data_IF_358880382739
#
_entry.id   IF_358880382739
#
_cell.length_a   1.000
_cell.length_b   1.000
_cell.length_c   1.000
_cell.angle_alpha   90.00
_cell.angle_beta   90.00
_cell.angle_gamma   90.00
#
_symmetry.space_group_name_H-M   'P 1'
#
loop_
_entity.id
_entity.type
_entity.pdbx_description
1 polymer ?
#
# COMPACT_ATOMS: atom_id res chain seq x y z
N UNK A 1 1.82 5.76 18.34
CA UNK A 1 1.58 5.77 17.11
C UNK A 1 3.14 4.78 16.50
N UNK A 2 2.13 3.76 15.88
CA UNK A 2 3.03 2.60 14.50
C UNK A 2 3.10 3.61 13.48
N UNK A 3 4.19 2.83 12.58
CA UNK A 3 4.73 3.43 11.37
C UNK A 3 4.85 2.03 10.57
N UNK A 4 4.44 1.75 9.62
CA UNK A 4 4.17 1.21 8.67
C UNK A 4 4.89 1.59 7.26
N UNK A 5 5.66 1.12 6.90
CA UNK A 5 6.64 2.01 5.15
C UNK A 5 6.30 0.44 4.39
N UNK A 6 5.85 1.28 2.97
CA UNK A 6 5.91 0.49 2.05
C UNK A 6 7.75 0.62 1.61
N UNK A 7 8.38 -0.78 1.47
CA UNK A 7 9.25 -0.97 1.43
C UNK A 7 9.66 -0.87 0.23
N UNK A 8 8.69 -1.00 -0.85
CA UNK A 8 9.06 -1.19 -2.55
C UNK A 8 8.97 0.33 -2.80
N UNK A 9 7.74 0.78 -2.70
CA UNK A 9 7.87 2.23 -2.77
C UNK A 9 9.16 3.10 -2.08
N UNK A 10 9.60 2.91 -0.66
CA UNK A 10 10.92 3.56 -0.72
C UNK A 10 12.02 3.18 -1.03
N UNK A 11 12.42 1.99 -1.47
CA UNK A 11 13.01 1.78 -2.67
C UNK A 11 13.66 2.33 -4.12
N UNK A 12 12.07 2.32 -4.71
CA UNK A 12 12.02 2.71 -5.12
C UNK A 12 12.38 4.57 -6.33
N UNK A 13 11.79 4.75 -5.14
CA UNK A 13 12.04 6.44 -5.28
C UNK A 13 13.26 6.58 -4.26
N UNK A 14 14.23 6.25 -3.73
CA UNK A 14 15.68 6.48 -3.33
C UNK A 14 15.99 5.71 -4.70
N UNK A 15 16.18 4.72 -5.11
CA UNK A 15 16.94 4.19 -6.33
C UNK A 15 16.53 5.18 -7.45
N UNK A 16 15.66 6.17 -7.85
CA UNK A 16 15.49 6.90 -8.84
C UNK A 16 15.91 8.10 -8.17
N UNK A 17 16.42 8.36 -7.27
CA UNK A 17 17.27 9.95 -7.18
C UNK A 17 18.43 8.92 -7.34
N UNK A 18 19.13 7.88 -6.58
CA UNK A 18 20.45 7.50 -6.74
C UNK A 18 21.02 7.41 -8.56
N UNK A 19 20.27 6.87 -8.87
CA UNK A 19 20.34 6.55 -10.34
C UNK A 19 20.50 7.83 -11.48
N UNK A 20 20.36 8.69 -10.86
CA UNK A 20 20.58 10.12 -11.35
C UNK A 20 22.00 10.38 -11.23
N UNK A 21 23.00 10.24 -10.02
CA UNK A 21 24.50 10.39 -9.55
C UNK A 21 25.18 9.17 -10.83
N UNK A 22 24.72 8.15 -11.48
CA UNK A 22 25.14 7.52 -12.20
C UNK A 22 24.62 7.94 -13.61
N UNK A 23 24.06 8.86 -14.07
CA UNK A 23 23.54 8.47 -15.63
C UNK A 23 25.18 8.48 -16.48
N UNK A 24 24.13 7.97 -17.37
CA UNK A 24 25.07 7.40 -18.61
C UNK A 24 26.02 5.74 -17.93
N UNK A 25 26.07 5.23 -16.87
CA UNK A 25 26.92 4.20 -16.21
C UNK A 25 25.86 3.20 -16.47
N UNK A 26 26.40 1.78 -16.62
CA UNK A 26 25.83 0.80 -16.39
C UNK A 26 25.08 0.81 -14.97
N UNK A 27 24.30 0.52 -14.64
CA UNK A 27 23.42 0.89 -13.26
C UNK A 27 23.34 -1.00 -12.55
N UNK A 28 23.50 -1.71 -13.20
CA UNK A 28 24.02 -2.91 -12.75
C UNK A 28 25.19 -3.43 -12.47
N UNK A 29 26.18 -2.75 -13.15
CA UNK A 29 27.60 -2.69 -12.66
C UNK A 29 28.01 -1.45 -11.26
N UNK A 30 26.96 -0.69 -11.22
CA UNK A 30 26.88 0.78 -10.32
C UNK A 30 26.33 0.30 -8.92
N UNK A 31 25.49 -1.46 -9.36
CA UNK A 31 24.85 -2.59 -7.81
C UNK A 31 25.36 -3.36 -7.31
N UNK A 32 26.01 -4.43 -8.78
CA UNK A 32 27.35 -5.36 -8.30
C UNK A 32 28.50 -4.34 -7.34
N UNK A 33 28.86 -2.54 -7.36
CA UNK A 33 29.78 -2.59 -6.65
C UNK A 33 29.75 -2.30 -5.29
N UNK A 34 30.14 -2.89 -4.12
CA UNK A 34 30.29 -3.12 -3.11
C UNK A 34 29.29 -1.59 -2.34
N UNK A 35 30.50 -0.96 -2.61
CA UNK A 35 30.61 0.91 -2.22
C UNK A 35 29.28 0.75 -2.52
N UNK A 36 29.34 1.38 -3.71
CA UNK A 36 28.26 2.23 -4.43
C UNK A 36 26.67 1.52 -3.47
N UNK A 37 26.92 0.41 -3.33
CA UNK A 37 25.36 -0.75 -3.56
C UNK A 37 25.41 0.02 -1.48
N UNK A 38 26.35 0.26 -0.82
CA UNK A 38 26.30 0.42 0.80
C UNK A 38 25.76 1.92 0.96
N UNK A 39 26.30 2.96 -0.60
CA UNK A 39 25.84 4.39 -0.04
C UNK A 39 24.11 4.35 -0.37
N UNK A 40 23.72 3.65 -1.52
CA UNK A 40 22.05 3.04 -1.69
C UNK A 40 21.80 2.43 -0.24
N UNK A 41 22.05 1.23 0.03
CA UNK A 41 21.19 0.86 1.44
C UNK A 41 21.14 2.36 2.56
N UNK A 42 22.09 3.05 2.84
CA UNK A 42 22.16 3.77 3.80
C UNK A 42 21.43 5.49 3.60
N UNK A 43 21.14 5.50 2.23
CA UNK A 43 20.63 6.28 1.45
C UNK A 43 18.95 6.08 1.99
N UNK A 44 18.85 4.56 1.87
CA UNK A 44 17.43 4.26 2.12
C UNK A 44 17.01 4.18 3.82
N UNK A 45 17.82 4.04 4.63
CA UNK A 45 17.83 3.74 6.13
C UNK A 45 17.95 5.99 6.67
N UNK A 46 18.61 6.23 5.70
CA UNK A 46 18.24 8.15 6.07
C UNK A 46 16.85 8.17 5.43
N UNK A 47 16.09 7.82 4.59
CA UNK A 47 14.85 8.30 4.27
C UNK A 47 14.11 7.62 5.56
N UNK A 48 14.03 6.62 5.85
CA UNK A 48 13.23 6.01 6.56
C UNK A 48 13.54 6.60 8.16
N UNK A 49 14.46 6.95 8.78
CA UNK A 49 15.07 7.29 10.15
C UNK A 49 14.45 8.61 10.02
N UNK A 50 14.79 9.85 9.21
CA UNK A 50 14.21 11.19 8.27
C UNK A 50 12.46 11.04 8.94
N UNK A 51 11.73 10.25 8.51
CA UNK A 51 10.66 9.96 8.53
C UNK A 51 10.26 9.91 9.81
N UNK A 52 10.42 8.43 10.35
CA UNK A 52 10.37 8.20 11.39
C UNK A 52 10.33 9.37 12.64
N UNK A 53 11.64 9.80 12.62
CA UNK A 53 11.39 11.04 13.30
C UNK A 53 11.06 12.48 12.78
N UNK A 54 10.42 12.82 11.97
CA UNK A 54 9.24 13.57 11.80
C UNK A 54 7.57 13.64 12.56
N UNK A 55 7.69 12.25 13.37
CA UNK A 55 6.53 12.24 14.50
C UNK A 55 7.04 11.70 15.39
N UNK A 56 6.40 12.20 16.60
CA UNK A 56 6.89 11.93 18.08
C UNK A 56 5.85 10.82 18.14
N UNK A 57 6.65 10.43 19.24
CA UNK A 57 6.21 8.95 20.04
C UNK A 57 5.66 7.84 19.35
N UNK A 58 6.71 7.25 18.28
CA UNK A 58 6.47 6.24 17.58
C UNK A 58 6.83 5.04 18.48
N UNK A 59 6.15 3.96 18.15
CA UNK A 59 6.31 2.58 18.78
C UNK A 59 6.73 1.68 18.29
N UNK A 60 6.27 1.31 17.03
CA UNK A 60 6.40 0.18 16.53
C UNK A 60 7.01 0.75 14.91
N UNK A 61 7.90 0.21 14.10
CA UNK A 61 8.01 0.59 12.88
C UNK A 61 8.07 -0.87 12.20
N UNK A 62 7.73 -1.05 11.31
CA UNK A 62 7.30 -2.23 10.47
C UNK A 62 7.38 -2.00 8.73
N UNK A 63 8.03 -2.48 8.05
CA UNK A 63 8.47 -2.51 6.96
C UNK A 63 7.76 -4.00 5.62
N UNK A 64 7.24 -3.60 4.71
CA UNK A 64 6.55 -4.77 4.14
C UNK A 64 7.13 -4.58 2.63
N UNK A 65 7.58 -5.88 2.34
CA UNK A 65 7.76 -6.07 0.71
C UNK A 65 6.87 -6.66 -0.05
N UNK A 66 6.73 -6.44 -1.71
CA UNK A 66 6.18 -7.32 -2.45
C UNK A 66 6.68 -8.62 -3.05
N UNK A 67 6.20 -9.71 -2.90
CA UNK A 67 6.38 -10.92 -3.40
C UNK A 67 5.31 -10.89 -5.43
N UNK A 68 5.61 -12.06 -5.57
CA UNK A 68 4.82 -12.35 -6.69
C UNK A 68 3.43 -12.75 -6.50
N UNK A 69 2.56 -11.45 -6.89
CA UNK A 69 0.97 -11.26 -6.53
C UNK A 69 0.32 -12.41 -6.98
N UNK A 70 -0.72 -13.22 -5.85
CA UNK A 70 -2.26 -14.37 -6.24
C UNK A 70 -2.93 -14.00 -7.00
N UNK A 71 -3.04 -12.54 -8.10
CA UNK A 71 -3.70 -12.16 -8.70
C UNK A 71 -3.47 -12.66 -10.01
N UNK A 72 -2.09 -12.78 -10.35
CA UNK A 72 -1.95 -13.28 -11.47
C UNK A 72 -2.42 -15.30 -11.89
N UNK A 73 -2.76 -15.45 -10.83
CA UNK A 73 -3.61 -16.68 -10.58
C UNK A 73 -5.51 -16.36 -11.18
N UNK A 74 -5.79 -15.49 -11.13
CA UNK A 74 -7.05 -15.20 -11.47
C UNK A 74 -6.92 -14.53 -12.54
N UNK A 75 -6.30 -13.88 -12.81
CA UNK A 75 -6.33 -12.85 -13.83
C UNK A 75 -4.40 -12.64 -14.72
N UNK A 76 -3.92 -14.14 -15.80
CA UNK A 76 -2.78 -14.17 -16.12
C UNK A 76 -2.34 -12.42 -16.95
N UNK A 77 -3.30 -11.72 -17.12
CA UNK A 77 -2.82 -10.56 -17.75
C UNK A 77 -2.70 -9.10 -17.11
N UNK A 78 -3.15 -9.77 -15.89
CA UNK A 78 -2.31 -8.98 -14.71
C UNK A 78 -1.47 -7.96 -14.83
N UNK A 79 -1.37 -6.76 -14.75
CA UNK A 79 -0.02 -6.00 -14.95
C UNK A 79 0.87 -6.14 -16.24
N UNK A 80 0.24 -7.11 -17.12
CA UNK A 80 0.89 -7.47 -18.52
C UNK A 80 1.19 -6.38 -19.79
N UNK A 81 0.69 -5.46 -19.69
CA UNK A 81 1.04 -3.47 -20.12
C UNK A 81 2.24 -2.96 -19.15
N UNK A 82 2.36 -3.59 -18.16
CA UNK A 82 3.65 -3.12 -17.71
C UNK A 82 4.91 -4.44 -17.86
N UNK A 83 5.02 -4.94 -18.91
CA UNK A 83 6.06 -5.33 -19.71
C UNK A 83 7.53 -4.59 -19.48
N UNK A 84 7.36 -4.21 -18.18
CA UNK A 84 8.67 -3.26 -17.66
C UNK A 84 9.92 -4.12 -18.74
N UNK A 85 10.58 -3.85 -19.34
CA UNK A 85 11.73 -3.92 -20.13
C UNK A 85 12.37 -4.22 -18.62
N UNK A 86 12.88 -5.36 -18.15
CA UNK A 86 13.63 -5.82 -17.32
C UNK A 86 14.62 -5.41 -17.57
N UNK A 87 15.09 -4.07 -17.62
CA UNK A 87 16.42 -3.63 -17.96
C UNK A 87 17.66 -4.63 -17.27
N UNK A 88 19.17 -4.63 -17.89
CA UNK A 88 19.83 -5.30 -17.69
C UNK A 88 20.19 -5.17 -15.93
N UNK A 89 20.01 -4.29 -15.70
CA UNK A 89 20.07 -3.74 -13.98
C UNK A 89 19.03 -4.79 -12.91
N UNK A 90 18.14 -4.90 -13.31
CA UNK A 90 16.97 -5.37 -12.56
C UNK A 90 17.15 -6.90 -12.02
N UNK A 91 17.98 -7.33 -12.38
CA UNK A 91 18.23 -8.60 -11.17
C UNK A 91 19.39 -8.19 -10.58
N UNK A 92 20.02 -6.96 -10.33
CA UNK A 92 21.32 -6.66 -9.40
C UNK A 92 20.34 -5.54 -8.41
N UNK A 93 19.40 -5.03 -9.05
CA UNK A 93 18.05 -4.71 -8.27
C UNK A 93 17.79 -5.22 -7.00
N UNK A 94 16.75 -6.00 -7.57
CA UNK A 94 15.94 -7.01 -6.84
C UNK A 94 17.39 -7.79 -5.61
N UNK A 95 18.78 -8.15 -6.43
CA UNK A 95 19.34 -8.65 -4.57
C UNK A 95 19.52 -7.48 -4.09
N UNK A 96 19.85 -6.45 -4.48
CA UNK A 96 19.92 -4.92 -3.57
C UNK A 96 18.92 -4.60 -2.72
N UNK A 97 17.57 -5.03 -3.16
CA UNK A 97 16.07 -5.14 -2.29
C UNK A 97 16.40 -6.14 -1.31
N UNK A 98 16.59 -7.26 -1.38
CA UNK A 98 16.97 -8.73 -0.68
C UNK A 98 18.03 -8.13 0.21
N UNK A 99 19.38 -7.82 -0.04
CA UNK A 99 20.27 -7.40 0.83
C UNK A 99 19.46 -6.36 2.46
N UNK A 100 18.92 -5.27 1.69
CA UNK A 100 18.15 -4.24 2.31
C UNK A 100 17.15 -4.80 3.30
N UNK A 101 15.74 -6.03 3.01
CA UNK A 101 15.68 -6.28 4.12
C UNK A 101 16.32 -7.11 5.16
N UNK A 102 17.59 -8.43 4.77
CA UNK A 102 17.79 -8.82 5.21
C UNK A 102 18.79 -8.01 6.00
N UNK A 103 19.50 -6.55 6.11
CA UNK A 103 19.60 -5.92 6.79
C UNK A 103 18.86 -4.79 7.59
N UNK A 104 17.87 -4.99 7.38
CA UNK A 104 16.55 -4.48 8.73
C UNK A 104 16.16 -5.42 9.65
N UNK A 105 16.45 -6.99 9.25
CA UNK A 105 15.99 -7.89 9.83
C UNK A 105 16.95 -8.00 11.16
N UNK A 106 18.35 -7.91 10.61
CA UNK A 106 19.62 -7.85 11.52
C UNK A 106 19.64 -6.82 12.28
N UNK A 107 19.05 -5.61 12.13
CA UNK A 107 18.62 -4.35 12.53
C UNK A 107 17.44 -4.44 14.24
N UNK A 108 16.66 -5.73 13.81
CA UNK A 108 15.79 -5.60 14.56
C UNK A 108 14.17 -4.89 14.15
N UNK A 109 14.27 -4.78 13.12
CA UNK A 109 13.31 -3.88 12.67
C UNK A 109 11.72 -5.09 12.27
N UNK A 110 10.99 -4.77 12.25
CA UNK A 110 9.57 -5.93 11.42
C UNK A 110 9.64 -5.63 10.15
N UNK A 111 10.59 -6.86 9.45
CA UNK A 111 9.81 -6.40 8.37
C UNK A 111 8.78 -8.19 7.54
N UNK A 112 7.95 -7.56 7.16
CA UNK A 112 6.97 -8.70 6.40
C UNK A 112 7.05 -8.88 4.86
N UNK A 113 6.89 -9.90 4.64
CA UNK A 113 6.82 -10.16 3.36
C UNK A 113 6.50 -11.68 3.08
N UNK A 114 5.56 -12.11 2.34
CA UNK A 114 5.01 -13.58 2.54
C UNK A 114 4.51 -13.58 1.02
N UNK A 115 4.98 -14.96 0.48
CA UNK A 115 5.04 -15.22 -0.66
C UNK A 115 3.87 -15.51 -1.10
N UNK A 116 3.16 -14.91 -2.21
CA UNK A 116 1.80 -15.21 -2.91
C UNK A 116 1.58 -13.53 -2.75
N UNK A 117 1.79 -12.52 -1.98
CA UNK A 117 1.54 -11.42 -0.91
C UNK A 117 2.01 -10.25 -2.08
N UNK A 118 1.58 -9.35 -2.33
CA UNK A 118 2.05 -7.99 -2.54
C UNK A 118 1.35 -6.69 -1.03
N UNK A 119 2.73 -6.33 -1.11
CA UNK A 119 2.78 -5.30 -0.14
C UNK A 119 1.26 -4.50 0.23
N UNK A 120 0.74 -3.89 -0.84
CA UNK A 120 -0.58 -3.46 -0.54
C UNK A 120 -1.58 -4.67 0.56
N UNK A 121 -1.48 -5.98 0.23
CA UNK A 121 -2.30 -6.69 1.08
C UNK A 121 -1.41 -6.85 2.23
N UNK A 122 -0.42 -7.13 2.32
CA UNK A 122 0.19 -7.10 3.95
C UNK A 122 0.32 -5.51 4.58
N UNK A 123 0.18 -4.63 3.91
CA UNK A 123 -0.47 -2.91 4.70
C UNK A 123 -1.81 -3.25 5.04
N UNK A 124 -2.64 -3.59 4.48
CA UNK A 124 -4.33 -3.83 4.53
C UNK A 124 -4.30 -5.27 5.96
N UNK A 125 -3.42 -6.14 6.14
CA UNK A 125 -3.42 -7.25 6.92
C UNK A 125 -2.74 -6.46 8.16
N UNK A 126 -1.62 -5.76 8.14
CA UNK A 126 -1.06 -4.75 8.99
C UNK A 126 -1.95 -3.67 9.80
N UNK A 127 -2.72 -3.24 9.12
CA UNK A 127 -3.80 -2.21 9.47
C UNK A 127 -4.94 -2.50 10.35
N UNK A 128 -5.56 -3.67 10.08
CA UNK A 128 -6.28 -4.62 10.79
C UNK A 128 -5.76 -4.61 12.05
N UNK A 129 -4.50 -5.14 11.81
CA UNK A 129 -4.33 -5.59 13.45
C UNK A 129 -3.59 -4.27 14.58
N UNK A 130 -3.05 -3.36 13.77
CA UNK A 130 -3.13 -2.12 14.64
C UNK A 130 -4.20 -1.45 14.94
N UNK A 131 -4.84 -0.95 13.86
CA UNK A 131 -6.19 -0.30 14.00
C UNK A 131 -7.79 -1.05 14.29
N UNK A 132 -7.62 -2.04 14.25
CA UNK A 132 -8.80 -2.49 14.42
C UNK A 132 -8.63 -3.49 16.16
N UNK A 133 -7.39 -4.32 15.73
CA UNK A 133 -7.38 -5.36 17.15
C UNK A 133 -6.46 -4.73 18.04
N UNK A 134 -5.31 -3.85 17.89
CA UNK A 134 -4.95 -3.43 19.04
C UNK A 134 -5.87 -1.88 19.14
N UNK A 135 -6.45 -1.33 18.24
CA UNK A 135 -7.05 0.06 18.89
C UNK A 135 -5.69 0.80 18.91
N UNK A 136 -4.71 0.55 17.96
CA UNK A 136 -3.85 2.26 17.77
C UNK A 136 -4.02 2.62 16.90
N UNK A 137 -3.04 3.73 17.05
CA UNK A 137 -2.79 4.63 15.59
C UNK A 137 -1.78 3.68 14.96
N UNK A 138 -2.07 4.18 13.87
CA UNK A 138 -0.88 3.49 12.59
C UNK A 138 -0.86 4.25 11.55
N UNK A 139 -0.12 4.83 11.08
CA UNK A 139 0.59 5.67 9.63
C UNK A 139 1.47 5.11 8.52
N UNK A 140 0.74 4.53 7.82
CA UNK A 140 1.46 4.04 6.41
C UNK A 140 2.06 4.82 6.02
N UNK A 141 3.33 4.77 5.58
CA UNK A 141 4.01 5.73 4.09
C UNK A 141 4.29 5.34 3.17
N UNK A 142 3.49 5.86 2.20
CA UNK A 142 3.66 5.36 0.63
C UNK A 142 3.11 6.48 -0.38
N UNK A 143 3.92 6.29 -1.58
CA UNK A 143 2.83 7.25 -2.50
C UNK A 143 2.00 6.62 -3.16
N UNK A 144 1.62 5.24 -2.72
CA UNK A 144 0.41 4.38 -3.72
C UNK A 144 -0.77 5.43 -3.03
N UNK A 145 -1.66 5.72 -4.36
CA UNK A 145 -2.98 6.39 -3.82
C UNK A 145 -3.89 5.14 -3.23
N UNK A 146 -3.95 4.37 -3.76
CA UNK A 146 -4.77 3.24 -3.68
C UNK A 146 -4.80 2.40 -2.40
N UNK A 147 -3.98 2.61 -1.19
CA UNK A 147 -3.37 2.42 -0.02
C UNK A 147 -4.37 3.38 0.57
N UNK A 148 -4.96 4.36 -0.42
CA UNK A 148 -6.03 5.39 1.11
C UNK A 148 -7.49 4.24 1.18
N UNK A 149 -7.77 3.47 0.51
CA UNK A 149 -8.98 2.65 0.70
C UNK A 149 -8.55 2.08 1.75
N UNK A 150 -7.94 1.57 3.17
CA UNK A 150 -7.64 1.05 4.26
C UNK A 150 -7.88 1.95 5.15
N UNK A 151 -7.81 3.12 4.99
CA UNK A 151 -7.61 4.17 6.35
C UNK A 151 -9.36 4.04 7.31
N UNK A 152 -8.77 4.30 8.43
CA UNK A 152 -9.58 4.34 9.13
C UNK A 152 -9.71 5.45 10.03
N UNK A 153 -10.30 5.74 11.21
CA UNK A 153 -10.02 6.55 12.82
C UNK A 153 -9.05 6.26 12.57
N UNK A 154 -8.22 5.02 12.93
CA UNK A 154 -6.66 5.11 13.68
C UNK A 154 -5.68 4.74 12.64
N UNK A 155 -6.44 4.64 11.15
CA UNK A 155 -5.20 4.44 9.92
C UNK A 155 -5.31 5.84 9.17
N UNK A 156 -4.15 6.25 9.13
CA UNK A 156 -3.40 7.25 8.39
C UNK A 156 -2.94 6.79 7.30
N UNK A 157 -2.20 8.12 5.61
CA UNK A 157 -1.33 7.70 5.53
C UNK A 157 -0.57 8.55 4.71
N UNK A 158 0.54 8.86 5.06
CA UNK A 158 1.60 9.68 4.83
C UNK A 158 2.19 9.67 3.03
N UNK A 159 2.59 10.32 2.56
CA UNK A 159 3.00 10.58 1.19
C UNK A 159 4.05 10.90 1.86
N UNK A 160 5.29 10.71 1.66
CA UNK A 160 6.68 11.38 1.95
C UNK A 160 6.75 11.84 0.44
N UNK A 161 6.86 12.07 -0.52
CA UNK A 161 7.09 12.64 -1.38
C UNK A 161 7.50 14.18 -1.23
N UNK A 162 8.76 14.83 -1.58
CA UNK A 162 9.12 16.12 -0.97
C UNK A 162 8.35 17.12 -1.76
N UNK A 163 7.76 16.53 -3.14
CA UNK A 163 6.90 17.58 -4.15
C UNK A 163 5.69 17.55 -3.61
N UNK A 164 5.03 16.74 -2.67
CA UNK A 164 3.52 16.69 -2.30
C UNK A 164 3.74 15.72 -0.83
N UNK A 165 4.22 16.63 0.20
CA UNK A 165 3.87 16.42 1.37
C UNK A 165 2.38 16.31 2.00
N UNK A 166 1.77 14.98 2.18
CA UNK A 166 0.18 14.99 2.52
C UNK A 166 0.07 14.30 3.80
N UNK A 167 -0.63 13.93 4.24
CA UNK A 167 -1.07 13.36 5.37
C UNK A 167 -2.54 13.15 5.08
N UNK A 168 -2.78 11.75 4.84
CA UNK A 168 -4.34 11.47 3.88
C UNK A 168 -4.84 11.00 5.68
N UNK A 169 -6.19 11.43 5.59
CA UNK A 169 -7.25 11.02 7.08
C UNK A 169 -8.74 10.58 6.31
N UNK A 170 -9.25 9.67 7.03
CA UNK A 170 -10.90 10.18 6.98
C UNK A 170 -11.57 11.80 7.31
N UNK A 171 -12.25 11.71 7.01
CA UNK A 171 -13.14 13.05 7.05
C UNK A 171 -13.35 12.85 8.87
N UNK A 172 -13.40 12.30 9.12
CA UNK A 172 -14.02 11.70 10.94
C UNK A 172 -12.56 12.24 11.66
N UNK A 173 -11.86 11.59 11.41
CA UNK A 173 -10.34 11.23 11.81
C UNK A 173 -9.63 12.55 11.86
N UNK A 174 -9.79 13.61 11.07
CA UNK A 174 -9.35 14.79 10.57
C UNK A 174 -8.85 16.24 11.95
N UNK A 175 -9.85 15.70 12.76
CA UNK A 175 -9.38 16.47 14.09
C UNK A 175 -8.30 16.01 14.61
N UNK A 176 -7.85 14.82 14.98
CA UNK A 176 -7.01 13.82 15.62
C UNK A 176 -5.57 13.86 15.20
N UNK A 177 -5.57 13.49 13.57
CA UNK A 177 -4.77 13.46 12.77
C UNK A 177 -3.98 15.23 12.24
N UNK A 178 -4.84 15.78 12.96
CA UNK A 178 -4.17 17.27 12.44
C UNK A 178 -2.97 17.60 13.26
N UNK A 179 -3.04 16.88 14.88
CA UNK A 179 -2.12 17.70 15.54
C UNK A 179 -0.69 16.73 15.36
N UNK A 180 -0.85 15.48 14.40
CA UNK A 180 0.12 14.46 13.48
C UNK A 180 0.99 15.05 12.48
N UNK A 181 0.44 16.42 11.65
CA UNK A 181 1.19 16.49 10.41
C UNK A 181 2.06 16.92 11.02
N UNK A 182 3.72 16.78 10.19
CA UNK A 182 4.52 17.28 10.22
C UNK A 182 4.73 18.77 9.57
N UNK A 183 5.70 19.51 9.86
CA UNK A 183 5.94 20.70 9.02
C UNK A 183 6.10 20.43 7.79
N UNK A 184 5.66 21.68 7.14
CA UNK A 184 5.59 21.70 5.61
C UNK A 184 4.57 20.51 4.69
N UNK A 185 3.71 19.80 5.58
CA UNK A 185 2.99 18.59 5.01
C UNK A 185 1.30 19.17 5.11
N UNK A 186 0.51 18.96 3.87
CA UNK A 186 -1.19 19.13 3.99
C UNK A 186 -1.91 18.38 4.52
N UNK A 187 -2.60 18.47 5.73
CA UNK A 187 -3.60 17.37 5.34
C UNK A 187 -4.74 17.72 4.71
N UNK A 188 -5.24 16.28 4.53
CA UNK A 188 -6.16 16.02 3.29
C UNK A 188 -6.96 14.99 3.77
N UNK A 189 -8.40 15.26 4.25
CA UNK A 189 -9.29 14.06 4.50
C UNK A 189 -9.81 13.34 2.73
N UNK A 190 -10.33 12.26 2.60
CA UNK A 190 -10.05 11.50 1.84
C UNK A 190 -11.57 10.79 2.30
N UNK A 191 -12.55 9.93 1.82
CA UNK A 191 -13.47 9.26 2.19
C UNK A 191 -13.04 7.70 1.44
N UNK A 192 -12.07 6.36 1.92
CA UNK A 192 -12.29 5.30 1.76
C UNK A 192 -12.46 4.72 0.68
N UNK A 193 -13.77 5.08 0.65
CA UNK A 193 -14.63 4.02 -0.29
C UNK A 193 -14.95 5.06 -1.48
N UNK A 194 -14.96 6.45 -1.86
CA UNK A 194 -14.63 6.83 -2.58
C UNK A 194 -13.53 6.40 -3.98
N UNK A 195 -12.23 5.84 -2.96
CA UNK A 195 -10.88 5.53 -3.51
C UNK A 195 -11.11 4.30 -3.96
N UNK A 196 -11.89 3.15 -3.29
CA UNK A 196 -12.03 2.52 -4.00
C UNK A 196 -13.44 2.19 -5.56
N UNK A 197 -14.09 3.29 -5.22
CA UNK A 197 -15.23 3.31 -6.77
C UNK A 197 -14.09 3.92 -7.95
N UNK A 198 -13.09 4.41 -7.40
CA UNK A 198 -12.37 5.39 -8.83
C UNK A 198 -11.71 4.02 -9.29
N UNK A 199 -11.24 2.72 -8.65
CA UNK A 199 -9.90 1.46 -9.22
C UNK A 199 -11.12 0.50 -9.71
N UNK A 200 -12.50 0.25 -8.57
CA UNK A 200 -13.66 -0.84 -9.49
C UNK A 200 -14.36 -0.10 -10.66
N UNK A 201 -14.74 1.46 -10.85
CA UNK A 201 -15.58 1.55 -11.91
C UNK A 201 -14.67 2.30 -13.26
N UNK A 202 -13.72 3.26 -13.20
CA UNK A 202 -12.51 3.59 -13.77
C UNK A 202 -11.75 2.04 -14.32
N UNK A 203 -11.53 1.42 -13.06
CA UNK A 203 -10.33 0.15 -14.02
C UNK A 203 -9.05 0.49 -13.57
N UNK A 204 -7.92 0.47 -13.51
CA UNK A 204 -6.59 0.13 -13.69
C UNK A 204 -5.82 0.23 -14.93
N UNK A 205 -5.30 1.06 -15.27
CA UNK A 205 -4.34 1.06 -16.39
C UNK A 205 -3.21 0.05 -16.70
N UNK A 206 -2.40 0.84 -15.29
CA UNK A 206 -1.30 0.16 -14.79
C UNK A 206 -1.22 -1.25 -14.62
N UNK A 207 -2.45 -1.77 -13.61
CA UNK A 207 -2.65 -3.22 -13.78
C UNK A 207 -3.35 -3.70 -14.65
N UNK A 208 -3.29 -3.46 -16.22
CA UNK A 208 -4.49 -3.71 -16.69
C UNK A 208 -6.01 -4.40 -16.70
N UNK A 209 -7.05 -3.54 -16.14
CA UNK A 209 -7.75 -3.64 -14.95
C UNK A 209 -8.76 -2.51 -16.45
N UNK A 210 -9.71 -3.34 -17.09
CA UNK A 210 -10.58 -2.30 -17.80
C UNK A 210 -11.73 -2.10 -16.93
N UNK A 211 -12.20 -1.04 -17.21
CA UNK A 211 -13.24 0.09 -16.74
C UNK A 211 -14.72 -0.72 -16.48
N UNK A 212 -15.36 -0.36 -16.32
CA UNK A 212 -17.00 -1.09 -15.96
C UNK A 212 -17.44 -0.63 -17.24
N UNK A 213 -17.61 0.67 -17.90
CA UNK A 213 -18.02 1.02 -18.65
C UNK A 213 -17.00 1.48 -19.86
N UNK A 214 -17.18 1.16 -20.97
CA UNK A 214 -16.15 2.19 -21.65
C UNK A 214 -16.82 3.67 -22.13
N UNK A 215 -16.29 4.67 -21.81
CA UNK A 215 -16.12 6.63 -22.20
C UNK A 215 -16.76 7.16 -20.54
N UNK A 216 -17.24 5.84 -19.73
CA UNK A 216 -16.97 6.47 -18.30
C UNK A 216 -15.70 6.88 -17.49
N UNK A 217 -15.73 7.98 -17.09
CA UNK A 217 -14.61 8.84 -16.92
C UNK A 217 -14.23 9.25 -15.63
N UNK A 218 -13.42 10.13 -15.18
CA UNK A 218 -13.43 10.24 -13.99
C UNK A 218 -14.21 11.86 -13.48
N UNK A 219 -15.04 12.69 -14.50
CA UNK A 219 -15.76 13.53 -14.40
C UNK A 219 -17.38 13.18 -14.51
N UNK A 220 -17.52 12.10 -14.85
CA UNK A 220 -18.88 11.05 -14.61
C UNK A 220 -18.81 10.31 -13.03
N UNK A 221 -18.13 9.87 -13.06
CA UNK A 221 -17.87 8.87 -11.65
C UNK A 221 -18.04 10.09 -10.13
N UNK A 222 -16.99 11.17 -10.64
CA UNK A 222 -17.47 12.78 -9.39
C UNK A 222 -19.04 12.76 -9.05
N UNK A 223 -19.50 12.71 -10.67
CA UNK A 223 -21.22 13.27 -10.83
C UNK A 223 -22.15 11.64 -10.30
N UNK A 224 -21.52 10.65 -9.69
CA UNK A 224 -21.97 9.13 -9.64
C UNK A 224 -21.47 9.07 -7.91
N UNK A 225 -20.52 9.39 -7.47
CA UNK A 225 -19.77 9.75 -6.31
C UNK A 225 -21.41 10.66 -5.79
N UNK A 226 -21.39 12.17 -6.34
CA UNK A 226 -22.17 12.96 -5.89
C UNK A 226 -23.76 12.61 -5.54
N UNK A 227 -24.04 11.24 -5.94
CA UNK A 227 -25.40 10.69 -6.28
C UNK A 227 -25.76 9.70 -4.86
N UNK A 228 -24.47 9.63 -4.21
CA UNK A 228 -24.47 8.38 -3.08
C UNK A 228 -24.99 8.74 -1.58
N UNK A 229 -25.40 8.02 -0.91
CA UNK A 229 -25.78 8.69 0.06
C UNK A 229 -24.66 9.15 1.12
N UNK A 230 -24.76 10.51 1.95
CA UNK A 230 -23.66 11.19 2.33
C UNK A 230 -24.03 10.32 3.79
N UNK A 231 -24.48 9.78 3.96
CA UNK A 231 -24.67 8.89 5.56
C UNK A 231 -24.01 7.41 5.70
N UNK A 232 -22.21 7.37 5.84
CA UNK A 232 -21.80 6.55 5.98
C UNK A 232 -22.58 5.22 6.34
N UNK A 233 -23.06 5.31 7.56
CA UNK A 233 -24.21 4.13 7.53
C UNK A 233 -24.64 2.92 6.84
N UNK A 234 -25.09 3.34 5.57
CA UNK A 234 -25.80 3.17 4.40
C UNK A 234 -24.82 2.61 3.39
N UNK A 235 -23.20 3.46 3.43
CA UNK A 235 -22.46 3.16 2.67
C UNK A 235 -21.61 1.93 2.94
N UNK A 236 -21.73 0.92 1.98
CA UNK A 236 -20.54 -0.09 2.30
C UNK A 236 -19.13 0.27 2.60
N UNK A 237 -18.58 -0.67 4.04
CA UNK A 237 -17.15 -0.51 4.66
C UNK A 237 -16.38 -1.47 4.27
N UNK A 238 -14.99 -1.39 4.52
CA UNK A 238 -14.40 -2.47 4.54
C UNK A 238 -14.29 -3.59 5.05
N UNK A 239 -15.62 -3.42 5.85
CA UNK A 239 -15.79 -4.42 6.64
C UNK A 239 -17.08 -5.77 5.83
N UNK A 240 -17.84 -5.11 4.80
CA UNK A 240 -19.17 -5.59 3.79
C UNK A 240 -18.65 -6.58 3.01
N UNK A 241 -18.93 -7.51 3.38
CA UNK A 241 -18.34 -8.75 2.30
C UNK A 241 -18.65 -8.11 0.75
N UNK A 242 -18.00 -8.84 0.02
CA UNK A 242 -17.77 -9.03 -1.41
C UNK A 242 -18.74 -8.14 -2.39
N UNK A 243 -19.67 -9.61 -2.37
CA UNK A 243 -20.96 -9.99 -2.83
C UNK A 243 -22.07 -8.58 -2.62
N UNK A 244 -22.54 -8.45 -1.34
CA UNK A 244 -23.25 -7.38 -1.01
C UNK A 244 -22.42 -5.97 -1.36
N UNK A 245 -21.23 -5.83 -1.35
CA UNK A 245 -20.53 -4.30 -2.08
C UNK A 245 -20.91 -4.44 -3.59
N UNK A 246 -20.73 -5.41 -4.18
CA UNK A 246 -21.19 -5.66 -5.58
C UNK A 246 -22.50 -5.14 -5.80
N UNK A 247 -23.31 -6.06 -5.66
CA UNK A 247 -24.42 -5.54 -5.88
C UNK A 247 -24.70 -4.00 -5.00
N UNK A 248 -24.38 -3.22 -4.27
CA UNK A 248 -24.95 -2.42 -3.67
C UNK A 248 -24.56 -1.09 -5.32
N UNK A 249 -23.11 -1.51 -5.52
CA UNK A 249 -22.34 -0.82 -6.29
C UNK A 249 -23.28 -0.73 -7.73
N UNK A 250 -23.17 -2.39 -8.47
CA UNK A 250 -23.74 -2.37 -9.31
C UNK A 250 -25.15 -2.03 -9.68
N UNK A 251 -26.22 -1.93 -8.69
CA UNK A 251 -27.74 -1.60 -8.75
C UNK A 251 -27.47 0.12 -8.61
N UNK A 252 -26.63 0.98 -8.10
CA UNK A 252 -26.70 2.43 -8.31
C UNK A 252 -26.22 2.72 -9.50
N UNK A 253 -24.93 2.24 -10.24
CA UNK A 253 -23.91 2.03 -11.38
C UNK A 253 -25.23 2.06 -12.33
N UNK A 254 -25.56 0.91 -12.65
CA UNK A 254 -26.41 -0.01 -13.76
C UNK A 254 -27.68 1.69 -14.13
N UNK A 255 -28.37 2.34 -13.23
CA UNK A 255 -29.43 2.86 -13.23
C UNK A 255 -28.38 4.64 -13.80
N UNK A 256 -27.28 4.65 -13.09
CA UNK A 256 -26.95 6.20 -13.18
C UNK A 256 -26.08 6.24 -14.88
N UNK A 257 -25.20 4.96 -15.06
CA UNK A 257 -24.95 4.83 -16.03
C UNK A 257 -25.59 4.36 -17.44
N UNK A 258 -26.87 3.89 -17.31
CA UNK A 258 -27.59 3.13 -17.98
C UNK A 258 -26.74 1.65 -18.45
N UNK A 259 -26.20 1.14 -18.17
CA UNK A 259 -26.08 -0.26 -18.62
C UNK A 259 -26.32 -1.50 -17.95
N UNK A 260 -26.90 -2.42 -18.37
CA UNK A 260 -27.84 -3.57 -17.90
C UNK A 260 -26.78 -4.01 -16.70
N UNK A 261 -27.85 -4.29 -15.83
CA UNK A 261 -27.46 -4.73 -14.39
C UNK A 261 -26.46 -5.76 -14.34
N UNK A 262 -26.52 -6.78 -14.59
CA UNK A 262 -25.53 -8.48 -14.70
C UNK A 262 -24.65 -8.23 -15.42
N UNK A 263 -24.43 -6.93 -16.18
CA UNK A 263 -23.32 -6.77 -17.04
C UNK A 263 -22.10 -5.65 -15.90
N UNK A 264 -23.07 -4.38 -15.86
CA UNK A 264 -22.43 -4.01 -14.47
C UNK A 264 -21.71 -5.25 -12.94
N UNK A 265 -22.75 -6.05 -12.67
CA UNK A 265 -22.18 -6.65 -11.56
C UNK A 265 -21.02 -7.83 -11.31
N UNK A 266 -20.81 -8.65 -13.27
CA UNK A 266 -20.37 -8.85 -13.93
C UNK A 266 -18.91 -8.16 -13.85
N UNK A 267 -18.77 -6.90 -14.15
CA UNK A 267 -17.24 -6.22 -13.97
C UNK A 267 -16.65 -5.35 -12.77
N UNK A 268 -18.28 -5.19 -11.98
CA UNK A 268 -17.45 -4.74 -10.64
C UNK A 268 -16.96 -6.15 -9.86
N UNK A 269 -18.05 -7.08 -10.07
CA UNK A 269 -17.03 -8.26 -9.11
C UNK A 269 -15.69 -8.76 -9.62
N UNK A 270 -15.50 -8.24 -10.89
CA UNK A 270 -14.12 -9.34 -11.41
C UNK A 270 -13.03 -7.60 -10.68
N UNK A 271 -13.20 -6.39 -11.09
CA UNK A 271 -12.61 -5.34 -10.79
C UNK A 271 -12.52 -4.88 -9.04
N UNK A 272 -13.76 -5.39 -8.10
CA UNK A 272 -13.26 -5.58 -7.01
C UNK A 272 -12.22 -6.55 -6.39
N UNK A 273 -12.53 -8.31 -6.68
CA UNK A 273 -11.84 -9.28 -6.79
C UNK A 273 -9.96 -8.78 -6.86
N UNK A 274 -10.13 -7.61 -8.12
CA UNK A 274 -8.75 -7.32 -7.74
C UNK A 274 -7.96 -6.07 -7.47
N UNK A 275 -8.90 -5.10 -6.91
CA UNK A 275 -8.43 -3.92 -6.63
C UNK A 275 -8.54 -3.77 -5.31
N UNK A 276 -9.88 -4.77 -4.83
CA UNK A 276 -9.91 -4.12 -3.15
C UNK A 276 -9.37 -5.14 -2.47
N UNK A 277 -8.54 -4.17 -1.33
CA UNK A 277 -7.87 -4.87 -0.37
C UNK A 277 -7.99 -5.78 0.57
N UNK A 278 -9.60 -5.32 1.15
CA UNK A 278 -10.44 -5.93 2.20
C UNK A 278 -10.93 -7.34 1.55
N UNK A 279 -10.40 -7.70 1.01
CA UNK A 279 -10.42 -9.04 0.18
C UNK A 279 -9.72 -10.27 0.78
N UNK A 280 -8.15 -9.72 1.01
CA UNK A 280 -7.44 -10.48 1.68
C UNK A 280 -7.87 -10.92 3.26
N UNK A 281 -8.80 -10.48 3.68
CA UNK A 281 -9.74 -10.86 5.47
C UNK A 281 -10.79 -11.24 5.22
N UNK A 282 -11.79 -11.12 3.94
CA UNK A 282 -12.89 -11.71 4.24
C UNK A 282 -13.09 -12.76 3.16
N UNK A 283 -13.41 -13.96 4.36
CA UNK A 283 -14.09 -15.22 3.58
C UNK A 283 -15.24 -14.96 3.24
N UNK A 284 -15.20 -14.90 1.92
CA UNK A 284 -16.53 -14.81 1.11
C UNK A 284 -15.87 -15.84 0.17
N UNK A 285 -16.37 -17.35 1.11
CA UNK A 285 -16.40 -18.64 0.39
C UNK A 285 -16.48 -19.20 -0.71
N UNK A 286 -17.21 -18.58 -1.65
CA UNK A 286 -18.20 -18.58 -3.17
C UNK A 286 -16.44 -18.05 -3.90
N UNK A 287 -15.76 -17.08 -3.12
CA UNK A 287 -14.85 -16.36 -3.81
C UNK A 287 -13.31 -16.47 -3.76
N UNK A 288 -13.28 -17.66 -2.55
CA UNK A 288 -11.72 -17.68 -2.44
C UNK A 288 -11.58 -19.23 -2.35
N UNK A 289 -10.99 -19.67 -3.03
CA UNK A 289 -10.42 -20.43 -3.02
C UNK A 289 -9.23 -21.49 -2.19
N UNK A 290 -9.07 -22.80 -2.31
CA UNK A 290 -8.01 -23.02 -0.85
C UNK A 290 -6.84 -22.35 -1.00
N UNK A 291 -6.33 -21.87 -2.00
CA UNK A 291 -4.90 -20.79 -2.69
C UNK A 291 -5.20 -19.77 -1.50
N UNK A 292 -6.11 -19.37 -1.59
CA UNK A 292 -6.63 -17.68 -0.54
C UNK A 292 -6.46 -18.10 0.30
N UNK A 293 -7.38 -18.99 1.10
CA UNK A 293 -7.45 -19.42 2.67
C UNK A 293 -5.75 -18.97 2.95
N UNK A 294 -5.01 -20.32 2.32
CA UNK A 294 -3.84 -20.67 2.48
C UNK A 294 -2.62 -19.17 2.94
N UNK A 295 -2.98 -18.40 1.96
CA UNK A 295 -2.43 -16.86 1.77
C UNK A 295 -2.76 -16.30 3.11
N UNK A 296 -4.16 -16.24 3.02
CA UNK A 296 -4.19 -15.02 4.17
C UNK A 296 -3.97 -15.82 5.77
N UNK A 297 -3.87 -17.30 5.59
CA UNK A 297 -3.53 -18.04 7.19
C UNK A 297 -1.69 -17.50 7.47
N UNK A 298 -0.95 -17.58 5.71
CA UNK A 298 0.40 -17.04 6.21
C UNK A 298 0.64 -15.30 6.28
N UNK A 299 -0.12 -14.44 5.80
CA UNK A 299 -0.18 -13.37 6.30
C UNK A 299 -0.41 -12.89 7.54
N UNK A 300 -1.49 -13.71 8.39
CA UNK A 300 -1.69 -13.65 9.65
C UNK A 300 -0.83 -14.21 10.45
N UNK A 301 0.10 -15.68 10.24
CA UNK A 301 0.85 -16.01 11.00
C UNK A 301 2.36 -14.99 10.59
N UNK A 302 2.80 -14.27 9.76
CA UNK A 302 3.43 -13.38 9.70
C UNK A 302 3.85 -12.03 10.66
N UNK A 303 2.31 -11.71 10.73
CA UNK A 303 1.79 -10.72 11.90
C UNK A 303 2.05 -11.32 13.62
N UNK A 304 1.47 -12.36 13.46
CA UNK A 304 1.21 -13.10 14.67
C UNK A 304 2.93 -13.75 15.37
N UNK A 305 3.74 -13.88 14.37
CA UNK A 305 5.06 -14.26 14.76
C UNK A 305 5.78 -12.82 14.90
N UNK A 306 5.51 -11.89 14.21
CA UNK A 306 6.60 -10.72 14.21
C UNK A 306 6.30 -9.53 15.47
N UNK A 307 5.03 -9.88 15.64
CA UNK A 307 4.29 -9.02 16.91
C UNK A 307 5.41 -9.04 17.98
N UNK A 308 5.94 -10.12 18.66
CA UNK A 308 6.18 -10.62 19.23
C UNK A 308 7.49 -11.13 19.77
N UNK A 309 8.16 -10.55 18.11
CA UNK A 309 9.47 -10.64 18.25
C UNK A 309 10.51 -9.26 18.06
N UNK A 310 9.46 -8.12 18.02
CA UNK A 310 9.96 -6.74 18.20
C UNK A 310 10.69 -6.41 19.77
N UNK A 311 12.10 -5.98 19.10
CA UNK A 311 12.40 -4.92 20.24
C UNK A 311 13.07 -3.65 19.50
N UNK A 312 11.90 -2.96 20.38
CA UNK A 312 11.89 -1.68 19.82
C UNK A 312 13.17 -0.77 20.31
N UNK A 313 13.77 -0.37 19.27
CA UNK A 313 15.56 0.58 19.60
C UNK A 313 14.71 2.28 19.14
N UNK A 314 14.78 2.63 20.45
CA UNK A 314 13.90 4.24 20.60
C UNK A 314 14.75 5.00 19.86
N UNK A 315 16.00 4.68 19.28
CA UNK A 315 16.52 5.47 18.04
C UNK A 315 16.51 5.41 16.94
N UNK A 316 15.63 5.91 15.67
CA UNK A 316 15.81 6.14 14.80
C UNK A 316 16.75 6.81 14.05
N UNK A 317 18.33 6.59 13.88
CA UNK A 317 19.39 7.61 14.01
C UNK A 317 20.24 6.29 13.06
N UNK A 318 21.18 7.06 12.70
CA UNK A 318 22.14 6.18 11.83
C UNK A 318 23.22 5.74 12.61
N UNK A 319 23.10 6.37 13.93
CA UNK A 319 24.31 5.80 14.48
C UNK A 319 23.67 4.79 15.24
N UNK A 320 22.63 4.38 15.37
CA UNK A 320 21.64 2.92 16.02
C UNK A 320 22.03 2.10 14.93
N UNK A 321 21.73 2.37 13.88
CA UNK A 321 21.94 1.44 12.32
C UNK A 321 23.20 1.21 12.04
N UNK A 322 24.20 1.82 12.61
CA UNK A 322 25.55 1.84 11.52
C UNK A 322 26.71 2.06 12.61
N UNK A 323 26.12 2.48 13.75
CA UNK A 323 27.63 2.41 15.08
C UNK A 323 28.57 3.38 15.25
N UNK A 324 28.29 4.45 14.03
CA UNK A 324 29.19 5.54 13.52
C UNK A 324 28.07 6.96 14.14
N UNK A 325 29.02 8.03 14.99
CA UNK A 325 28.34 9.35 15.35
C UNK A 325 28.35 10.31 13.36
N UNK A 326 27.44 10.59 13.11
CA UNK A 326 27.10 11.70 12.29
C UNK A 326 27.60 12.62 12.16
N UNK A 327 28.65 12.77 11.59
CA UNK A 327 29.67 14.24 11.76
C UNK A 327 28.63 14.92 10.01
#
# INVERSE_FOLDING_TARGET
MNILFDGNFAFHKTFSVFSTYYKGQDLGEVLRDPEKKQVFIRKLVIELCHTVRSFDDVEKVVVVFDTHSWRYNFYPDYKYALTRIRDDYYKEFIRVLDDFEAFLRNKGVIVSRVEGAEGDDLMYIWSVYFGVVCNEELLIVTGDSDIRQIMTSNVALFNNNSKNLKLYCTPESASVWRYRVPEGAELVAVRPFDVLLYKVLLGDKSDNIPSVKRGFGEKALEKFIATLPADPAVMPTVETQMFPMADWIATRFSDFARVPYEEALEKINFNLKMTWLGLSVYNDLDYVNANHQSLLEAMLTDVERQKNTYKYNKEWTLESFYGMPIK
#
